data_IF_445957919295
#
_entry.id   IF_445957919295
#
_cell.length_a   1.000
_cell.length_b   1.000
_cell.length_c   1.000
_cell.angle_alpha   90.00
_cell.angle_beta   90.00
_cell.angle_gamma   90.00
#
_symmetry.space_group_name_H-M   'P 1'
#
loop_
_entity.id
_entity.type
_entity.pdbx_description
1 polymer ?
#
# COMPACT_ATOMS: atom_id res chain seq x y z
N UNK A 1 7.28 77.58 -13.58
CA UNK A 1 8.28 78.65 -14.27
C UNK A 1 9.05 77.68 -15.20
N UNK A 2 9.10 77.53 -15.84
CA UNK A 2 9.78 76.31 -17.11
C UNK A 2 10.24 75.49 -16.69
N UNK A 3 10.67 74.40 -17.73
CA UNK A 3 10.36 74.50 -19.42
C UNK A 3 10.85 73.33 -20.09
N UNK A 4 10.10 72.44 -20.62
CA UNK A 4 10.49 71.46 -21.87
C UNK A 4 11.72 70.06 -21.81
N UNK A 5 10.67 69.10 -22.44
CA UNK A 5 11.46 68.19 -22.92
C UNK A 5 12.56 68.13 -23.94
N UNK A 6 13.55 67.11 -23.62
CA UNK A 6 13.66 66.13 -25.11
C UNK A 6 14.74 65.09 -24.67
N UNK A 7 14.43 63.91 -25.25
CA UNK A 7 15.91 63.09 -25.45
C UNK A 7 16.12 61.55 -25.56
N UNK A 8 15.42 60.73 -27.10
CA UNK A 8 15.37 59.44 -27.26
C UNK A 8 17.17 58.82 -27.12
N UNK A 9 17.65 57.53 -26.13
CA UNK A 9 18.10 56.83 -26.81
C UNK A 9 18.38 55.17 -26.39
N UNK A 10 18.25 54.14 -27.20
CA UNK A 10 18.05 52.89 -26.89
C UNK A 10 19.81 52.36 -26.29
N UNK A 11 19.52 51.17 -25.66
CA UNK A 11 20.56 50.36 -25.38
C UNK A 11 20.39 49.09 -23.91
N UNK A 12 20.20 48.13 -24.95
CA UNK A 12 20.43 46.92 -23.40
C UNK A 12 22.12 46.89 -23.40
N UNK A 13 22.51 46.93 -21.90
CA UNK A 13 23.72 46.39 -21.67
C UNK A 13 23.63 45.44 -20.65
N UNK A 14 24.53 44.61 -20.36
CA UNK A 14 24.13 43.53 -19.50
C UNK A 14 25.89 44.19 -18.12
N UNK A 15 25.21 43.11 -16.99
CA UNK A 15 26.41 42.36 -16.12
C UNK A 15 27.19 43.86 -14.86
N UNK A 16 27.08 43.37 -14.02
CA UNK A 16 28.38 42.26 -13.15
C UNK A 16 28.44 41.87 -12.61
N UNK A 17 29.43 40.61 -12.36
CA UNK A 17 29.52 40.11 -11.29
C UNK A 17 30.30 40.25 -9.73
N UNK A 18 30.53 39.23 -8.89
CA UNK A 18 31.09 38.53 -7.69
C UNK A 18 31.27 39.02 -6.53
N UNK A 19 32.14 38.41 -5.02
CA UNK A 19 32.43 37.08 -5.43
C UNK A 19 32.45 36.29 -4.04
N UNK A 20 32.71 34.96 -3.70
CA UNK A 20 32.59 34.01 -2.78
C UNK A 20 33.03 32.48 -3.06
N UNK A 21 34.29 32.14 -2.89
CA UNK A 21 34.52 30.82 -3.08
C UNK A 21 34.85 30.15 -1.93
N UNK A 22 34.93 28.85 -1.84
CA UNK A 22 35.79 27.85 -2.73
C UNK A 22 34.86 26.67 -3.19
N UNK A 23 35.61 25.70 -3.88
CA UNK A 23 35.50 24.22 -4.57
C UNK A 23 36.75 22.93 -3.73
N UNK A 24 36.20 21.96 -3.48
CA UNK A 24 36.88 21.01 -3.64
C UNK A 24 37.08 20.17 -4.60
N UNK A 25 38.41 19.78 -4.87
CA UNK A 25 39.39 19.12 -5.88
C UNK A 25 38.38 17.88 -6.25
N UNK A 26 38.10 17.32 -7.01
CA UNK A 26 37.74 15.89 -7.59
C UNK A 26 38.78 15.31 -8.68
N UNK A 27 39.27 14.11 -9.13
CA UNK A 27 40.18 13.49 -10.04
C UNK A 27 39.13 12.64 -10.38
N UNK A 28 39.82 12.95 -11.79
CA UNK A 28 38.99 12.09 -13.02
C UNK A 28 39.03 10.94 -13.08
N UNK A 29 38.38 9.95 -12.90
CA UNK A 29 38.24 8.29 -13.34
C UNK A 29 37.66 7.57 -12.46
N UNK A 30 36.36 7.03 -13.29
CA UNK A 30 36.14 5.92 -13.39
C UNK A 30 34.94 5.79 -14.66
N UNK A 31 35.30 5.15 -15.91
CA UNK A 31 34.23 5.03 -16.55
C UNK A 31 33.47 4.00 -15.87
N UNK A 32 32.48 4.18 -15.44
CA UNK A 32 31.00 3.12 -15.73
C UNK A 32 30.97 2.54 -16.69
N UNK A 33 31.74 1.24 -17.14
CA UNK A 33 31.14 0.26 -17.86
C UNK A 33 29.86 -0.30 -18.12
N UNK A 34 28.87 -0.06 -19.07
CA UNK A 34 27.78 -0.01 -19.26
C UNK A 34 27.61 -2.11 -19.10
N UNK A 35 26.72 -2.32 -17.85
CA UNK A 35 26.39 -3.45 -17.74
C UNK A 35 25.74 -3.83 -18.84
N UNK A 36 26.08 -4.54 -20.06
CA UNK A 36 25.76 -5.77 -20.90
C UNK A 36 24.95 -6.47 -20.22
N UNK A 37 23.51 -6.42 -21.06
CA UNK A 37 22.04 -7.09 -20.46
C UNK A 37 22.60 -8.25 -21.40
N UNK A 38 23.29 -9.32 -20.63
CA UNK A 38 23.39 -10.89 -21.22
C UNK A 38 22.03 -11.44 -21.59
N UNK A 39 21.65 -11.43 -22.94
CA UNK A 39 20.65 -12.03 -23.14
C UNK A 39 20.58 -14.00 -23.22
N UNK A 40 20.20 -14.45 -21.99
CA UNK A 40 20.22 -15.22 -21.69
C UNK A 40 18.87 -15.95 -22.56
N UNK A 41 19.36 -16.91 -23.96
CA UNK A 41 18.59 -18.21 -24.37
C UNK A 41 17.00 -18.34 -23.79
N UNK A 42 16.52 -17.86 -25.14
CA UNK A 42 14.81 -18.48 -25.65
C UNK A 42 14.98 -19.62 -25.48
N UNK A 43 14.04 -20.26 -24.56
CA UNK A 43 13.01 -21.50 -24.83
C UNK A 43 13.45 -21.78 -26.58
N UNK A 44 13.90 -22.66 -26.72
CA UNK A 44 13.10 -23.38 -28.28
C UNK A 44 11.89 -24.05 -28.55
N UNK A 45 10.72 -23.36 -28.95
CA UNK A 45 9.56 -24.56 -28.66
C UNK A 45 10.13 -24.91 -30.19
N UNK A 46 10.49 -26.38 -29.44
CA UNK A 46 10.31 -27.56 -30.80
C UNK A 46 9.13 -27.48 -31.17
N UNK A 47 8.54 -27.02 -32.55
CA UNK A 47 7.15 -27.38 -33.02
C UNK A 47 7.71 -28.30 -33.79
N UNK A 48 7.33 -29.73 -33.72
CA UNK A 48 7.09 -30.67 -34.47
C UNK A 48 6.20 -30.93 -35.30
N UNK A 49 6.41 -31.10 -36.60
CA UNK A 49 4.65 -31.40 -37.75
C UNK A 49 4.97 -32.82 -37.71
N UNK A 50 3.45 -32.57 -37.58
CA UNK A 50 2.82 -34.05 -37.65
C UNK A 50 1.60 -33.79 -38.01
N UNK A 51 1.72 -34.12 -39.11
CA UNK A 51 0.32 -34.14 -40.04
C UNK A 51 -0.64 -35.20 -39.30
N UNK A 52 -2.34 -34.21 -38.74
CA UNK A 52 -3.31 -34.83 -39.17
C UNK A 52 -4.71 -33.95 -38.86
N UNK A 53 -5.91 -33.73 -39.29
CA UNK A 53 -6.93 -32.85 -39.44
C UNK A 53 -7.94 -33.54 -38.80
N UNK A 54 -8.73 -32.62 -37.53
CA UNK A 54 -10.21 -32.91 -36.83
C UNK A 54 -10.22 -31.13 -36.41
N UNK A 55 -11.46 -31.04 -37.20
CA UNK A 55 -11.89 -29.67 -36.49
C UNK A 55 -12.22 -30.06 -34.87
N UNK A 56 -12.13 -28.81 -34.23
CA UNK A 56 -12.97 -28.96 -33.15
C UNK A 56 -12.53 -28.94 -31.67
N UNK A 57 -11.21 -27.97 -31.09
CA UNK A 57 -11.08 -28.18 -29.74
C UNK A 57 -11.00 -26.66 -29.63
N UNK A 58 -11.54 -25.61 -28.84
CA UNK A 58 -11.06 -24.91 -28.55
C UNK A 58 -9.65 -24.57 -27.45
N UNK A 59 -8.49 -24.61 -28.39
CA UNK A 59 -7.25 -24.72 -26.88
C UNK A 59 -7.57 -23.24 -26.35
N UNK A 60 -8.01 -22.83 -25.15
CA UNK A 60 -8.06 -22.10 -24.25
C UNK A 60 -6.23 -21.80 -23.71
N UNK A 61 -5.51 -21.17 -24.33
CA UNK A 61 -4.27 -20.80 -24.33
C UNK A 61 -4.57 -19.44 -23.52
N UNK A 62 -4.53 -19.97 -22.08
CA UNK A 62 -4.48 -18.75 -21.26
C UNK A 62 -3.38 -17.42 -21.54
N UNK A 63 -3.02 -16.42 -22.20
CA UNK A 63 -2.56 -15.87 -22.33
C UNK A 63 -2.02 -15.09 -21.16
N UNK A 64 -1.23 -16.14 -20.41
CA UNK A 64 -0.73 -15.54 -18.95
C UNK A 64 0.46 -14.77 -18.81
N UNK A 65 0.47 -13.11 -18.58
CA UNK A 65 1.84 -12.40 -19.09
C UNK A 65 2.56 -12.79 -17.90
N UNK A 66 3.72 -13.44 -18.15
CA UNK A 66 4.64 -14.17 -16.61
C UNK A 66 5.07 -12.92 -16.58
N UNK A 67 4.71 -11.87 -15.51
CA UNK A 67 5.63 -11.28 -14.50
C UNK A 67 6.17 -11.68 -14.21
N UNK A 68 8.03 -11.72 -13.75
CA UNK A 68 8.64 -12.06 -13.27
C UNK A 68 7.83 -12.72 -12.01
N UNK A 69 7.87 -14.43 -11.74
CA UNK A 69 7.78 -15.26 -10.39
C UNK A 69 8.18 -14.57 -9.28
N UNK A 70 7.83 -13.33 -8.49
CA UNK A 70 8.49 -13.30 -7.62
C UNK A 70 8.10 -14.11 -6.44
N UNK A 71 9.56 -15.03 -5.90
CA UNK A 71 9.09 -15.50 -4.71
C UNK A 71 8.66 -15.43 -3.88
N UNK A 72 7.88 -16.85 -3.33
CA UNK A 72 7.46 -16.88 -2.32
C UNK A 72 8.29 -16.07 -0.35
N UNK A 73 9.22 -16.39 -0.75
CA UNK A 73 9.92 -15.90 0.46
C UNK A 73 10.77 -14.16 0.14
N UNK A 74 10.43 -13.94 -0.65
CA UNK A 74 10.85 -12.51 -1.41
C UNK A 74 9.29 -11.40 -0.61
N UNK A 75 7.97 -12.23 -1.01
CA UNK A 75 7.44 -11.76 -0.48
C UNK A 75 6.76 -11.55 0.73
N UNK A 76 7.12 -12.51 1.16
CA UNK A 76 7.28 -12.89 2.94
C UNK A 76 8.50 -11.49 3.45
N UNK A 77 9.28 -11.21 2.55
CA UNK A 77 10.07 -10.46 3.50
C UNK A 77 9.83 -9.46 3.15
N UNK A 78 9.10 -8.88 1.72
CA UNK A 78 8.09 -7.38 1.60
C UNK A 78 7.18 -7.13 2.86
N UNK A 79 6.26 -8.23 2.80
CA UNK A 79 5.04 -8.16 3.96
C UNK A 79 5.57 -8.23 5.57
N UNK A 80 6.59 -8.82 6.06
CA UNK A 80 7.62 -8.43 7.04
C UNK A 80 7.94 -6.94 7.71
N UNK A 81 8.62 -6.62 6.18
CA UNK A 81 9.45 -4.94 6.46
C UNK A 81 8.21 -4.07 6.58
N UNK A 82 7.82 -4.27 5.29
CA UNK A 82 6.08 -3.63 5.45
C UNK A 82 5.29 -3.36 6.40
N UNK A 83 4.95 -3.95 6.92
CA UNK A 83 4.59 -4.83 8.57
C UNK A 83 4.83 -3.75 9.24
N UNK A 84 6.28 -4.33 9.57
CA UNK A 84 7.24 -3.48 10.32
C UNK A 84 7.06 -1.66 10.46
N UNK A 85 7.60 -1.82 9.66
CA UNK A 85 7.12 -0.21 9.09
C UNK A 85 5.86 0.56 9.77
N UNK A 86 4.80 0.06 9.01
CA UNK A 86 3.51 0.30 9.03
C UNK A 86 3.10 0.18 10.55
N UNK A 87 3.35 -0.59 11.38
CA UNK A 87 3.38 -0.67 12.92
C UNK A 87 3.95 0.40 13.66
N UNK A 88 5.45 0.59 13.29
CA UNK A 88 5.91 1.71 14.03
C UNK A 88 5.65 2.87 13.77
N UNK A 89 5.67 2.98 12.75
CA UNK A 89 4.48 4.55 12.05
C UNK A 89 3.30 5.24 12.86
N UNK A 90 2.44 3.83 13.10
CA UNK A 90 1.58 4.00 13.07
C UNK A 90 1.21 3.96 14.84
N UNK A 91 1.56 3.02 15.41
CA UNK A 91 2.19 2.93 17.08
C UNK A 91 2.45 3.97 17.61
N UNK A 92 3.96 4.68 16.79
CA UNK A 92 4.63 5.54 17.35
C UNK A 92 3.67 6.92 17.80
N UNK A 93 2.96 7.58 16.75
CA UNK A 93 2.16 8.49 16.95
C UNK A 93 1.45 8.94 17.85
N UNK A 94 0.75 7.73 18.63
CA UNK A 94 0.00 8.01 19.65
C UNK A 94 1.22 7.83 21.07
N UNK A 95 1.73 6.98 20.98
CA UNK A 95 3.04 6.96 21.87
C UNK A 95 3.76 8.21 22.06
N UNK A 96 4.08 8.60 21.01
CA UNK A 96 4.62 10.38 21.52
C UNK A 96 3.59 11.13 21.87
N UNK A 97 2.02 11.19 21.50
CA UNK A 97 1.07 11.82 21.98
C UNK A 97 1.35 11.67 23.37
N UNK A 98 1.31 10.43 23.86
CA UNK A 98 1.39 10.14 25.19
C UNK A 98 2.19 10.81 26.03
N UNK A 99 3.45 10.43 25.65
CA UNK A 99 5.16 11.56 26.06
C UNK A 99 5.21 12.51 26.26
N UNK A 100 4.74 13.24 25.14
CA UNK A 100 4.77 14.47 25.17
C UNK A 100 4.06 15.42 25.34
N UNK A 101 2.42 15.02 25.93
CA UNK A 101 1.66 15.95 26.50
C UNK A 101 0.60 16.24 25.64
N UNK A 102 0.03 15.70 24.24
CA UNK A 102 -0.71 16.01 23.26
C UNK A 102 -0.35 16.35 22.31
N UNK A 103 1.47 16.16 21.86
CA UNK A 103 2.01 17.22 20.76
C UNK A 103 1.70 16.87 19.23
N UNK A 104 1.43 15.49 19.02
CA UNK A 104 0.83 15.00 17.76
C UNK A 104 -0.58 15.03 17.55
N UNK A 105 -1.65 15.36 19.03
CA UNK A 105 -3.05 15.42 18.97
C UNK A 105 -3.48 14.38 17.62
N UNK A 106 -4.99 14.70 17.44
CA UNK A 106 -5.98 13.29 16.36
C UNK A 106 -5.41 13.56 15.01
N UNK A 107 -4.60 14.66 14.68
CA UNK A 107 -4.12 14.86 13.25
C UNK A 107 -2.62 14.62 13.24
N UNK A 108 -2.19 14.09 14.03
CA UNK A 108 -0.67 13.84 13.50
C UNK A 108 -0.80 12.21 14.30
N UNK A 109 -1.69 12.10 14.71
CA UNK A 109 -2.13 10.36 14.85
C UNK A 109 -2.29 10.13 13.22
N UNK A 110 -3.62 10.41 12.90
CA UNK A 110 -3.97 10.01 11.72
C UNK A 110 -3.12 9.99 10.37
N UNK A 111 -2.10 11.00 10.28
CA UNK A 111 -1.52 11.27 9.67
C UNK A 111 -0.64 10.28 9.36
N UNK A 112 0.41 10.14 10.92
CA UNK A 112 1.21 9.16 11.09
C UNK A 112 0.45 7.43 10.20
N UNK A 113 -0.18 7.45 10.73
CA UNK A 113 -0.69 6.10 10.18
C UNK A 113 -1.01 6.12 8.54
N UNK A 114 -1.69 6.99 8.21
CA UNK A 114 -2.16 7.38 6.47
C UNK A 114 -0.69 7.01 6.03
N UNK A 115 0.17 8.07 6.11
CA UNK A 115 1.49 8.10 5.50
C UNK A 115 2.33 6.91 5.31
N UNK A 116 2.41 6.22 6.33
CA UNK A 116 2.96 5.04 7.01
C UNK A 116 2.91 3.76 5.92
N UNK A 117 0.99 4.06 5.97
CA UNK A 117 0.47 3.07 5.08
C UNK A 117 0.75 3.36 3.27
N UNK A 118 0.61 4.38 3.00
CA UNK A 118 1.00 5.19 1.55
C UNK A 118 2.30 5.03 1.14
N UNK A 119 3.32 5.08 1.85
CA UNK A 119 4.83 4.58 1.83
C UNK A 119 5.38 3.58 1.56
N UNK A 120 4.83 2.40 2.48
CA UNK A 120 5.15 1.11 2.08
C UNK A 120 4.27 0.61 0.81
N UNK A 121 2.68 1.11 0.85
CA UNK A 121 2.21 0.49 -0.41
C UNK A 121 2.90 0.83 -1.78
N UNK A 122 3.27 2.52 -1.74
CA UNK A 122 4.13 2.61 -2.84
C UNK A 122 5.83 2.27 -3.12
N UNK A 123 6.29 1.76 -2.03
CA UNK A 123 7.53 1.14 -2.32
C UNK A 123 7.49 -0.32 -2.03
N UNK A 124 6.69 -1.20 -1.47
CA UNK A 124 6.81 -3.04 -2.03
C UNK A 124 5.27 -3.65 -2.41
N UNK A 125 4.78 -2.39 -2.64
CA UNK A 125 3.02 -3.10 -3.53
C UNK A 125 3.41 -3.81 -4.33
N UNK A 126 4.11 -3.63 -5.20
CA UNK A 126 4.74 -4.40 -6.73
C UNK A 126 5.75 -5.50 -6.19
N UNK A 127 5.67 -5.61 -4.65
CA UNK A 127 6.69 -7.08 -4.24
C UNK A 127 5.76 -8.18 -3.84
N UNK A 128 4.71 -7.51 -2.88
CA UNK A 128 3.94 -8.78 -2.13
C UNK A 128 2.42 -8.80 -2.21
N UNK A 129 2.34 -7.39 -3.01
CA UNK A 129 0.72 -6.84 -2.87
C UNK A 129 0.86 -5.57 -1.75
N UNK A 130 1.49 -5.27 -0.85
CA UNK A 130 1.39 -4.84 0.14
C UNK A 130 0.33 -4.83 1.19
N UNK A 131 0.19 -6.22 1.21
CA UNK A 131 -1.31 -6.69 2.42
C UNK A 131 -1.01 -5.84 3.54
N UNK A 132 -0.02 -5.97 4.17
CA UNK A 132 0.29 -5.60 5.54
C UNK A 132 -0.71 -5.92 6.43
N UNK A 133 -1.81 -6.49 6.55
CA UNK A 133 -2.97 -6.82 7.08
C UNK A 133 -3.56 -8.22 6.87
N UNK A 134 -3.82 -8.55 8.12
CA UNK A 134 -4.37 -10.28 8.01
C UNK A 134 -5.96 -9.94 7.56
N UNK A 135 -6.73 -9.12 8.01
CA UNK A 135 -8.07 -8.89 7.66
C UNK A 135 -8.08 -8.64 5.81
N UNK A 136 -7.18 -8.06 5.40
CA UNK A 136 -6.89 -7.47 3.79
C UNK A 136 -6.47 -9.08 3.22
N UNK A 137 -5.40 -9.74 3.98
CA UNK A 137 -5.07 -10.61 3.51
C UNK A 137 -5.94 -11.99 3.68
N UNK A 138 -6.98 -11.87 4.44
CA UNK A 138 -8.58 -13.05 4.19
C UNK A 138 -9.11 -12.27 3.53
N UNK A 139 -9.99 -11.49 3.12
CA UNK A 139 -10.21 -10.57 2.15
C UNK A 139 -10.10 -10.62 0.86
N UNK A 140 -9.14 -10.74 0.50
CA UNK A 140 -8.41 -10.81 -0.86
C UNK A 140 -8.64 -12.43 -1.11
N UNK A 141 -7.83 -13.48 -0.77
CA UNK A 141 -8.13 -14.94 -0.66
C UNK A 141 -9.31 -15.12 -0.79
N UNK A 142 -10.45 -14.62 0.05
CA UNK A 142 -12.42 -15.16 -0.28
C UNK A 142 -12.46 -14.46 -1.60
N UNK A 143 -12.18 -13.35 -1.66
CA UNK A 143 -12.97 -12.97 -3.34
C UNK A 143 -12.10 -13.78 -4.50
N UNK A 144 -11.17 -14.71 -3.83
CA UNK A 144 -9.96 -15.34 -5.06
C UNK A 144 -9.13 -14.16 -5.87
N UNK A 145 -8.66 -13.04 -5.20
CA UNK A 145 -7.28 -12.20 -5.37
C UNK A 145 -6.15 -12.64 -5.00
N UNK A 146 -5.91 -13.60 -4.07
CA UNK A 146 -4.61 -14.23 -3.35
C UNK A 146 -5.12 -15.65 -3.39
N UNK A 147 -4.11 -16.38 -3.14
CA UNK A 147 -3.97 -18.08 -3.30
C UNK A 147 -3.98 -18.02 -1.48
N UNK A 148 -5.39 -18.94 -0.88
CA UNK A 148 -5.29 -19.86 0.08
C UNK A 148 -4.13 -20.02 1.10
N UNK A 149 -3.36 -20.64 0.18
CA UNK A 149 -1.98 -21.39 0.54
C UNK A 149 -1.00 -20.40 1.06
N UNK A 150 -0.97 -19.42 0.48
CA UNK A 150 -0.27 -18.43 1.27
C UNK A 150 -0.50 -17.59 1.98
N UNK A 151 -1.60 -17.41 2.71
CA UNK A 151 -2.56 -16.86 3.55
C UNK A 151 -1.88 -16.70 4.77
N UNK A 152 -1.74 -18.35 5.40
CA UNK A 152 -0.68 -18.20 6.37
C UNK A 152 0.54 -17.92 6.67
N UNK A 153 1.49 -18.04 5.76
CA UNK A 153 2.68 -17.34 5.53
C UNK A 153 2.48 -16.14 5.60
N UNK A 154 2.08 -15.17 4.89
CA UNK A 154 1.66 -13.83 5.07
C UNK A 154 1.06 -13.09 6.30
N UNK A 155 0.12 -13.88 7.14
CA UNK A 155 -0.29 -13.57 7.90
C UNK A 155 0.94 -14.01 9.45
N UNK A 156 1.62 -15.01 9.49
CA UNK A 156 2.64 -15.24 10.25
C UNK A 156 3.45 -13.91 10.47
N UNK A 157 4.18 -13.71 8.74
CA UNK A 157 5.26 -12.38 8.55
C UNK A 157 4.53 -11.14 9.17
N UNK A 158 3.41 -10.59 8.98
CA UNK A 158 2.66 -9.66 9.24
C UNK A 158 2.74 -9.50 11.18
N UNK A 159 2.37 -11.01 11.51
CA UNK A 159 2.08 -11.10 13.07
C UNK A 159 3.63 -10.62 13.67
N UNK A 160 4.68 -11.70 13.28
CA UNK A 160 5.98 -11.21 13.60
C UNK A 160 6.63 -10.27 13.77
N UNK A 161 6.53 -9.47 12.08
CA UNK A 161 6.89 -8.12 12.02
C UNK A 161 6.21 -7.08 13.01
N UNK A 162 4.82 -6.92 13.05
CA UNK A 162 3.99 -6.43 13.99
C UNK A 162 4.73 -6.56 15.68
N UNK A 163 4.98 -7.83 16.59
CA UNK A 163 5.54 -7.66 17.70
C UNK A 163 7.15 -7.19 17.31
N UNK A 164 7.36 -7.32 16.39
CA UNK A 164 9.22 -6.72 16.18
C UNK A 164 8.98 -5.09 16.28
N UNK A 165 8.09 -4.42 15.49
CA UNK A 165 8.17 -3.41 15.72
C UNK A 165 7.44 -2.87 16.92
N UNK A 166 6.54 -3.38 17.84
CA UNK A 166 6.24 -3.24 18.91
C UNK A 166 7.35 -3.12 19.73
N UNK A 167 8.00 -4.32 20.28
CA UNK A 167 9.11 -4.27 21.53
C UNK A 167 10.00 -3.24 21.03
N UNK A 168 10.38 -2.91 19.41
CA UNK A 168 11.48 -1.55 19.17
C UNK A 168 10.62 -0.51 19.93
N UNK A 169 9.42 -0.20 19.64
CA UNK A 169 8.77 1.14 20.13
C UNK A 169 8.49 1.09 21.53
N UNK A 170 8.45 -0.19 22.25
CA UNK A 170 8.60 -0.44 23.81
C UNK A 170 10.28 0.03 24.37
N UNK A 171 11.32 -0.57 23.73
CA UNK A 171 12.45 0.16 23.86
C UNK A 171 12.60 1.54 24.22
N UNK A 172 12.12 2.03 22.85
CA UNK A 172 12.72 3.43 22.38
C UNK A 172 12.25 4.58 23.07
N UNK A 173 10.74 4.08 23.13
CA UNK A 173 9.88 5.09 24.17
C UNK A 173 9.08 4.37 25.77
N UNK A 174 10.06 3.86 26.54
CA UNK A 174 9.83 3.22 27.63
C UNK A 174 9.73 4.17 28.54
N UNK A 175 8.65 4.60 29.89
CA UNK A 175 7.78 3.53 29.47
C UNK A 175 6.42 3.91 29.07
N UNK A 176 5.85 4.39 28.00
CA UNK A 176 4.98 4.96 27.35
C UNK A 176 4.47 4.12 26.10
N UNK A 177 4.60 2.96 26.49
CA UNK A 177 3.85 2.11 25.36
C UNK A 177 2.26 1.81 25.48
N UNK A 178 1.95 2.25 26.45
CA UNK A 178 0.43 2.28 26.83
C UNK A 178 -0.35 2.85 25.43
N UNK A 179 0.11 4.19 24.95
CA UNK A 179 -0.52 4.74 23.51
C UNK A 179 -0.37 4.18 22.57
N UNK A 180 0.09 2.96 22.76
CA UNK A 180 -0.05 2.59 21.30
C UNK A 180 -0.77 1.36 21.21
N UNK A 181 -1.58 1.09 22.49
CA UNK A 181 -2.72 -0.30 22.52
C UNK A 181 -3.26 0.18 22.12
N UNK A 182 -4.69 -0.66 21.40
CA UNK A 182 -5.61 -0.04 20.65
C UNK A 182 -7.11 -0.77 21.93
N UNK A 183 -7.34 0.33 22.78
CA UNK A 183 -8.34 -0.34 23.77
C UNK A 183 -9.89 0.43 23.95
N UNK A 184 -10.98 0.57 23.37
CA UNK A 184 -12.06 1.11 23.34
C UNK A 184 -12.50 2.39 24.21
N UNK A 185 -12.88 3.19 24.14
CA UNK A 185 -13.29 3.69 25.18
C UNK A 185 -15.06 4.50 25.15
N UNK A 186 -15.74 3.55 24.25
CA UNK A 186 -17.08 3.28 23.93
C UNK A 186 -17.67 2.05 24.24
N UNK A 187 -18.94 1.86 24.16
CA UNK A 187 -19.53 0.44 24.36
C UNK A 187 -18.98 -0.40 23.49
N UNK A 188 -18.71 -2.10 24.00
CA UNK A 188 -18.53 -3.20 22.95
C UNK A 188 -18.96 -2.79 21.91
N UNK A 189 -20.21 -3.18 21.33
CA UNK A 189 -21.23 -2.62 20.04
C UNK A 189 -21.18 -1.57 19.25
N UNK A 190 -20.29 -0.20 19.95
CA UNK A 190 -20.15 1.03 19.38
C UNK A 190 -18.80 0.76 18.65
N UNK A 191 -17.87 0.25 19.65
CA UNK A 191 -16.77 -0.21 19.04
C UNK A 191 -16.19 -1.05 18.02
N UNK A 192 -17.32 -2.21 18.15
CA UNK A 192 -17.25 -3.33 17.13
C UNK A 192 -17.95 -2.70 15.62
N UNK A 193 -18.79 -1.74 15.71
CA UNK A 193 -19.38 -1.00 14.69
C UNK A 193 -18.57 -0.08 14.11
N UNK A 194 -17.93 0.51 14.57
CA UNK A 194 -16.68 1.25 14.13
C UNK A 194 -15.89 0.60 13.23
N UNK A 195 -14.71 -0.21 14.01
CA UNK A 195 -13.95 -1.09 13.21
C UNK A 195 -14.68 -2.09 12.25
N UNK A 196 -15.43 -2.31 12.28
CA UNK A 196 -15.83 -3.19 11.16
C UNK A 196 -16.47 -1.92 9.82
N UNK A 197 -17.16 -0.60 10.44
CA UNK A 197 -17.29 0.51 9.17
C UNK A 197 -16.08 0.90 9.02
N UNK A 198 -15.06 1.31 9.73
CA UNK A 198 -13.93 1.84 8.58
C UNK A 198 -13.51 0.82 8.31
N UNK A 199 -13.13 -0.43 8.24
CA UNK A 199 -12.64 -1.65 7.77
C UNK A 199 -13.04 -2.21 6.13
N UNK A 200 -14.44 -1.76 6.42
CA UNK A 200 -15.28 -1.79 4.86
C UNK A 200 -14.77 -0.72 4.04
N UNK A 201 -14.72 0.51 5.25
CA UNK A 201 -14.48 1.81 3.70
C UNK A 201 -13.03 1.15 3.13
N UNK A 202 -12.07 0.92 4.24
CA UNK A 202 -10.49 0.52 3.78
C UNK A 202 -10.65 -0.61 2.50
N UNK A 203 -11.41 -1.39 2.97
CA UNK A 203 -11.34 -2.56 2.05
C UNK A 203 -12.02 -2.82 0.81
N UNK A 204 -12.75 -1.42 0.45
CA UNK A 204 -13.94 -1.33 -0.81
C UNK A 204 -12.89 -0.08 -1.27
N UNK A 205 -11.93 0.52 -0.66
CA UNK A 205 -10.92 1.69 -1.71
C UNK A 205 -10.29 0.77 -2.28
N UNK A 206 -9.46 -0.18 -1.41
CA UNK A 206 -8.19 -1.04 -1.47
C UNK A 206 -9.17 -1.82 -2.58
N UNK A 207 -9.66 -2.80 -3.18
CA UNK A 207 -10.32 -3.26 -4.03
C UNK A 207 -10.45 -2.62 -5.21
N UNK A 208 -11.01 -1.34 -4.86
CA UNK A 208 -11.22 -0.58 -6.66
C UNK A 208 -9.85 -0.18 -6.64
N UNK A 209 -9.12 0.33 -6.15
CA UNK A 209 -7.58 0.54 -6.78
C UNK A 209 -6.62 -0.70 -7.17
N UNK A 210 -6.74 -1.79 -6.29
CA UNK A 210 -6.21 -3.14 -6.78
C UNK A 210 -6.71 -4.04 -7.99
N UNK A 211 -8.01 -3.75 -8.19
CA UNK A 211 -8.47 -4.74 -9.19
C UNK A 211 -8.98 -4.07 -10.47
N UNK A 212 -9.06 -2.64 -10.00
CA UNK A 212 -9.68 -2.15 -12.02
C UNK A 212 -8.66 -0.90 -12.24
N UNK A 213 -8.33 -1.28 -13.35
CA UNK A 213 -7.59 -0.80 -14.40
C UNK A 213 -7.58 0.64 -14.71
N UNK A 214 -8.90 1.47 -14.53
CA UNK A 214 -9.25 2.66 -14.47
C UNK A 214 -8.54 3.81 -13.50
N UNK A 215 -8.82 2.35 -12.32
CA UNK A 215 -8.42 3.36 -10.84
C UNK A 215 -6.80 2.86 -10.72
N UNK A 216 -6.39 3.81 -11.13
CA UNK A 216 -5.20 4.99 -10.64
C UNK A 216 -3.96 3.80 -10.29
N UNK A 217 -3.14 2.75 -10.61
CA UNK A 217 -1.96 1.62 -10.17
C UNK A 217 -0.72 2.93 -9.96
N UNK A 218 -0.57 4.14 -10.25
CA UNK A 218 0.48 4.74 -9.43
C UNK A 218 0.22 5.50 -8.38
N UNK A 219 -1.31 5.58 -8.22
CA UNK A 219 -1.67 6.50 -6.92
C UNK A 219 -2.24 5.54 -6.02
N UNK A 220 -2.57 4.70 -6.00
CA UNK A 220 -3.14 3.18 -5.03
C UNK A 220 -2.74 3.38 -3.73
N UNK A 221 -1.25 3.58 -3.47
CA UNK A 221 -0.96 3.96 -2.38
C UNK A 221 -1.52 5.24 -1.67
N UNK A 222 -1.67 6.27 -2.24
CA UNK A 222 -2.49 7.73 -1.53
C UNK A 222 -3.64 7.46 -1.41
N UNK A 223 -4.36 7.06 -2.32
CA UNK A 223 -5.54 6.59 -2.06
C UNK A 223 -6.00 6.03 -0.81
N UNK A 224 -5.16 4.60 -0.53
CA UNK A 224 -5.25 3.26 0.77
C UNK A 224 -4.62 4.46 1.71
N UNK A 225 -3.53 5.31 1.83
CA UNK A 225 -3.15 5.84 2.78
C UNK A 225 -3.97 7.06 3.55
N UNK A 226 -4.86 7.77 2.55
CA UNK A 226 -5.60 8.97 2.72
C UNK A 226 -7.29 8.05 3.42
N UNK A 227 -7.05 7.07 2.96
CA UNK A 227 -8.30 6.52 3.71
C UNK A 227 -8.15 6.05 4.89
N UNK A 228 -6.88 5.52 5.21
CA UNK A 228 -6.88 5.12 6.77
C UNK A 228 -6.64 6.42 7.78
N UNK A 229 -5.65 7.41 6.94
CA UNK A 229 -6.07 9.04 7.79
C UNK A 229 -7.69 9.14 8.25
N UNK A 230 -8.03 9.00 7.34
CA UNK A 230 -10.00 9.54 7.52
C UNK A 230 -10.50 8.71 8.37
N UNK A 231 -9.89 7.13 8.20
CA UNK A 231 -10.92 6.23 9.18
C UNK A 231 -10.57 6.70 10.23
N UNK A 232 -9.26 7.00 10.51
CA UNK A 232 -8.74 7.11 12.16
C UNK A 232 -9.22 8.75 12.87
N UNK A 233 -9.39 9.79 11.71
CA UNK A 233 -10.14 11.20 12.11
C UNK A 233 -11.38 10.55 12.31
N UNK A 234 -11.95 9.92 11.95
CA UNK A 234 -13.66 9.01 12.12
C UNK A 234 -13.57 8.15 13.95
N UNK A 235 -12.65 7.08 14.12
CA UNK A 235 -12.72 6.13 14.80
C UNK A 235 -11.66 6.09 16.27
N UNK A 236 -10.81 6.76 16.03
CA UNK A 236 -9.28 6.91 16.60
C UNK A 236 -9.97 7.03 18.21
N UNK A 237 -10.71 8.12 18.55
CA UNK A 237 -11.32 8.71 19.95
C UNK A 237 -12.17 7.33 20.60
N UNK A 238 -12.67 6.53 19.60
CA UNK A 238 -13.79 5.93 20.16
C UNK A 238 -12.99 4.22 20.19
N UNK A 239 -12.54 3.72 19.32
CA UNK A 239 -12.28 2.26 18.96
C UNK A 239 -10.50 2.25 19.20
N UNK A 240 -10.02 3.70 18.93
CA UNK A 240 -8.52 3.63 18.85
C UNK A 240 -8.07 3.29 17.07
N UNK A 241 -9.20 2.96 16.11
CA UNK A 241 -9.06 3.18 14.73
C UNK A 241 -8.07 1.83 14.13
N UNK A 242 -8.42 0.94 14.56
CA UNK A 242 -7.23 -0.08 14.53
C UNK A 242 -7.38 -0.57 12.59
N UNK A 243 -8.51 -1.01 12.31
CA UNK A 243 -8.67 -1.75 10.59
C UNK A 243 -7.35 -2.92 10.64
N UNK A 244 -6.89 -3.31 11.56
CA UNK A 244 -5.78 -4.21 11.39
C UNK A 244 -5.73 -5.14 12.94
N UNK A 245 -5.77 -6.67 12.41
CA UNK A 245 -5.45 -7.42 13.69
C UNK A 245 -4.09 -7.10 14.11
N UNK A 246 -3.23 -7.10 13.43
CA UNK A 246 -1.61 -6.71 13.81
C UNK A 246 -1.29 -5.45 13.97
N UNK A 247 -2.23 -4.81 14.05
CA UNK A 247 -1.74 -3.25 14.72
C UNK A 247 -2.36 -3.03 15.90
N UNK A 248 -3.43 -3.61 16.24
CA UNK A 248 -3.51 -4.38 18.00
C UNK A 248 -2.77 -5.07 18.74
N UNK A 249 -2.69 -6.75 17.94
CA UNK A 249 -1.70 -7.72 18.37
C UNK A 249 -0.39 -7.66 18.65
N UNK A 250 0.17 -6.54 17.98
CA UNK A 250 1.83 -6.36 18.39
C UNK A 250 1.82 -5.29 19.87
N UNK A 251 1.23 -4.22 19.65
CA UNK A 251 0.97 -3.76 20.74
C UNK A 251 0.75 -3.91 22.39
N UNK A 252 -0.42 -4.62 21.80
CA UNK A 252 -1.05 -5.53 22.89
C UNK A 252 -0.11 -6.39 23.60
N UNK A 253 0.43 -7.02 22.71
CA UNK A 253 1.74 -8.27 23.54
C UNK A 253 3.01 -7.30 24.12
N UNK A 254 3.26 -6.16 23.73
CA UNK A 254 4.60 -5.44 24.24
C UNK A 254 3.80 -4.77 25.34
N UNK A 255 2.86 -4.43 25.41
CA UNK A 255 2.31 -3.52 26.77
C UNK A 255 1.89 -4.83 27.97
N UNK A 256 1.37 -5.61 27.43
CA UNK A 256 1.15 -6.83 27.98
C UNK A 256 -0.72 -6.35 28.55
N UNK A 257 -1.48 -6.10 27.70
CA UNK A 257 -2.31 -5.10 28.02
C UNK A 257 -3.29 -6.25 26.66
N UNK A 258 -4.66 -6.96 26.43
CA UNK A 258 -5.02 -7.46 25.55
C UNK A 258 -6.76 -7.03 25.92
N UNK A 259 -6.91 -6.25 26.25
CA UNK A 259 -8.18 -5.40 26.96
C UNK A 259 -9.56 -5.43 25.38
N UNK A 260 -10.63 -6.37 25.39
CA UNK A 260 -11.12 -6.31 24.25
C UNK A 260 -10.39 -6.78 22.65
N UNK A 261 -9.15 -7.20 22.68
CA UNK A 261 -8.32 -7.90 21.61
C UNK A 261 -9.06 -7.76 20.68
N UNK A 262 -10.56 -9.18 20.69
CA UNK A 262 -11.34 -9.79 20.30
C UNK A 262 -11.85 -9.10 19.35
N UNK A 263 -12.41 -7.95 19.61
CA UNK A 263 -13.32 -6.72 18.48
C UNK A 263 -12.24 -6.73 17.29
N UNK A 264 -10.77 -6.40 17.82
CA UNK A 264 -10.02 -5.98 16.12
C UNK A 264 -9.15 -7.04 15.65
N UNK A 265 -9.90 -8.13 16.01
CA UNK A 265 -9.62 -9.65 15.36
C UNK A 265 -11.29 -9.77 14.38
N UNK A 266 -11.94 -9.55 14.88
CA UNK A 266 -13.05 -10.02 14.08
C UNK A 266 -14.06 -9.21 13.76
N UNK A 267 -14.63 -7.74 14.18
CA UNK A 267 -14.71 -6.90 13.13
C UNK A 267 -14.15 -6.38 12.11
N UNK A 268 -12.64 -6.12 12.18
CA UNK A 268 -12.03 -5.74 11.30
C UNK A 268 -12.08 -6.88 9.77
N UNK A 269 -12.04 -8.24 10.18
CA UNK A 269 -12.06 -8.84 9.43
C UNK A 269 -13.29 -9.38 8.84
N UNK A 270 -14.76 -8.97 9.56
CA UNK A 270 -15.95 -8.74 8.54
C UNK A 270 -15.95 -7.44 7.92
N UNK A 271 -15.73 -6.59 8.38
CA UNK A 271 -15.64 -5.59 7.42
C UNK A 271 -14.95 -5.19 6.42
N UNK A 272 -13.72 -5.84 6.10
CA UNK A 272 -12.57 -6.14 5.07
C UNK A 272 -13.36 -7.19 3.64
N UNK A 273 -14.27 -8.00 4.79
CA UNK A 273 -14.85 -9.16 3.86
C UNK A 273 -16.03 -8.61 2.79
N UNK A 274 -16.62 -7.39 3.42
CA UNK A 274 -17.87 -7.10 3.25
C UNK A 274 -17.70 -6.23 2.51
N UNK A 275 -16.52 -5.09 2.75
CA UNK A 275 -15.82 -3.67 1.56
C UNK A 275 -15.99 -4.37 0.65
N UNK A 276 -15.14 -5.45 0.71
CA UNK A 276 -14.12 -5.79 -0.39
C UNK A 276 -15.59 -6.56 -1.61
N UNK A 277 -16.30 -7.03 -0.90
CA UNK A 277 -17.34 -7.33 -1.67
C UNK A 277 -18.42 -6.68 -2.44
N UNK A 278 -18.82 -5.87 -1.53
CA UNK A 278 -19.60 -4.98 -2.56
C UNK A 278 -19.30 -4.04 -2.88
N UNK A 279 -17.74 -4.07 -3.40
CA UNK A 279 -16.60 -3.10 -4.17
C UNK A 279 -16.77 -4.37 -5.80
N UNK A 280 -16.83 -5.56 -5.37
CA UNK A 280 -16.79 -6.25 -6.26
C UNK A 280 -18.48 -6.69 -7.25
N UNK A 281 -19.03 -6.00 -6.34
CA UNK A 281 -20.53 -6.47 -7.09
C UNK A 281 -20.91 -5.39 -7.61
N UNK A 282 -20.75 -3.64 -7.38
CA UNK A 282 -20.87 -2.18 -8.03
C UNK A 282 -20.19 -1.93 -8.90
N UNK A 283 -19.21 -2.72 -8.88
CA UNK A 283 -17.87 -2.65 -10.08
C UNK A 283 -19.01 -2.97 -11.50
N UNK A 284 -18.89 -2.35 -12.51
CA UNK A 284 -19.69 -2.41 -13.60
C UNK A 284 -18.86 -3.76 -14.32
N UNK A 285 -19.31 -4.69 -14.67
CA UNK A 285 -18.89 -5.63 -15.93
C UNK A 285 -18.39 -4.63 -17.21
N UNK A 286 -17.63 -4.36 -17.42
CA UNK A 286 -17.38 -4.07 -18.79
C UNK A 286 -17.53 -4.86 -19.81
N UNK A 287 -17.89 -4.48 -20.59
CA UNK A 287 -18.67 -4.65 -21.97
C UNK A 287 -17.90 -5.25 -23.15
N UNK A 288 -16.83 -5.78 -22.51
CA UNK A 288 -15.64 -5.97 -23.33
C UNK A 288 -16.19 -7.71 -23.25
N UNK A 289 -16.97 -8.21 -22.77
CA UNK A 289 -16.97 -9.95 -22.66
C UNK A 289 -18.33 -10.25 -23.93
N UNK A 290 -18.47 -9.26 -24.64
CA UNK A 290 -19.77 -9.45 -25.74
C UNK A 290 -19.96 -8.49 -26.69
N UNK A 291 -19.16 -9.43 -28.53
CA UNK A 291 -19.08 -10.78 -29.09
C UNK A 291 -17.70 -10.47 -30.17
N UNK A 292 -17.75 -11.66 -30.28
CA UNK A 292 -16.58 -11.70 -31.34
C UNK A 292 -17.15 -10.92 -32.77
N UNK A 293 -16.70 -9.79 -33.47
CA UNK A 293 -16.88 -8.94 -34.27
C UNK A 293 -16.86 -10.48 -35.33
N UNK A 294 -18.52 -10.30 -35.88
CA UNK A 294 -18.19 -11.38 -37.36
C UNK A 294 -17.32 -10.43 -38.23
N UNK A 295 -16.08 -11.02 -38.54
CA UNK A 295 -15.34 -11.03 -39.94
C UNK A 295 -16.44 -11.40 -41.15
N UNK A 296 -17.41 -10.69 -41.53
CA UNK A 296 -18.19 -10.38 -42.92
C UNK A 296 -17.24 -10.59 -43.94
N UNK A 297 -16.54 -11.58 -44.59
CA UNK A 297 -15.65 -11.82 -45.51
C UNK A 297 -16.72 -11.45 -46.79
N UNK A 298 -16.14 -10.31 -47.26
CA UNK A 298 -16.19 -9.79 -48.55
C UNK A 298 -15.34 -10.67 -49.73
N UNK A 299 -15.90 -11.86 -50.31
CA UNK A 299 -15.83 -12.47 -51.50
C UNK A 299 -16.31 -11.66 -52.38
N UNK A 300 -14.95 -10.70 -53.16
CA UNK A 300 -15.36 -10.80 -54.66
C UNK A 300 -14.29 -11.11 -55.35
#
# INVERSE_FOLDING_TARGET
>A
MGDYEVGMGSGTVSAPATPGTPTPLMPSGLRVDSLSYDRKSMPRCKCLPVDAPTWGAPHTCLTDFSAPDISLTRKLGAEFVGTFILIFGATAAPIVNQKYNGAETLIGNAACAGLAVMIVILSTGHISGAHLNPSLTIAFAALRHFPWAHVPAYIAAQVSASICASFALKGVFHPFMSGGVTVPSVTTGQAFALEFLITFNLLFVVTAVATDTRAVGELAGIAVGATVMLNILVAGPSSGGSMNPVRTLGPAVAAGNYKSIWIYLVAPTLGAVAGAAIYTLVKLRSEDEEEPRQVRSFRR
#
